data_IF_652283630417
#
_entry.id   IF_652283630417
#
_cell.length_a   1.000
_cell.length_b   1.000
_cell.length_c   1.000
_cell.angle_alpha   90.00
_cell.angle_beta   90.00
_cell.angle_gamma   90.00
#
_symmetry.space_group_name_H-M   'P 1'
#
loop_
_entity.id
_entity.type
_entity.pdbx_description
1 polymer ?
#
# COMPACT_ATOMS: atom_id res chain seq x y z
N UNK A 1 32.11 22.61 15.33
CA UNK A 1 30.95 24.16 14.55
C UNK A 1 31.13 22.54 13.22
N UNK A 2 29.51 22.20 13.01
CA UNK A 2 28.86 21.74 11.96
C UNK A 2 29.42 20.44 11.25
N UNK A 3 28.96 19.38 11.55
CA UNK A 3 28.82 18.22 10.65
C UNK A 3 27.96 18.60 9.57
N UNK A 4 27.72 19.87 8.80
CA UNK A 4 26.43 19.28 7.84
C UNK A 4 26.29 18.54 7.22
N UNK A 5 25.43 17.19 7.71
CA UNK A 5 25.21 15.93 6.52
C UNK A 5 23.44 16.85 6.31
N UNK A 6 23.67 17.52 5.06
CA UNK A 6 22.38 17.61 4.31
C UNK A 6 21.68 16.14 3.57
N UNK A 7 20.68 15.89 4.76
CA UNK A 7 19.56 15.31 4.71
C UNK A 7 18.80 15.85 3.35
N UNK A 8 18.67 15.73 2.11
CA UNK A 8 18.07 16.23 1.30
C UNK A 8 16.65 15.51 1.29
N UNK A 9 16.07 15.73 2.32
CA UNK A 9 14.70 15.34 2.36
C UNK A 9 13.53 16.10 0.95
N UNK A 10 13.51 15.27 -0.34
CA UNK A 10 12.99 15.48 -1.36
C UNK A 10 11.46 15.79 -1.19
N UNK A 11 11.07 17.04 -1.69
CA UNK A 11 9.54 17.68 -1.25
C UNK A 11 8.33 16.32 -1.92
N UNK A 12 7.44 16.45 -1.12
CA UNK A 12 6.35 16.83 -1.16
C UNK A 12 5.75 16.72 -2.93
N UNK A 13 4.74 15.36 -3.31
CA UNK A 13 3.87 14.71 -4.32
C UNK A 13 3.83 13.37 -3.49
N UNK A 14 3.06 13.73 -2.08
CA UNK A 14 2.33 12.69 -1.77
C UNK A 14 0.68 12.80 -1.64
N UNK A 15 0.46 11.88 -3.39
CA UNK A 15 -0.93 11.52 -3.97
C UNK A 15 -1.66 10.83 -2.62
N UNK A 16 -2.79 11.62 -2.82
CA UNK A 16 -3.74 11.58 -1.41
C UNK A 16 -3.94 9.61 -1.30
N UNK A 17 -2.79 8.62 -1.43
CA UNK A 17 -3.61 7.41 -1.17
C UNK A 17 -2.59 6.63 0.04
N UNK A 18 -2.59 7.43 0.71
CA UNK A 18 -0.90 7.17 1.77
C UNK A 18 -1.50 7.06 3.35
N UNK A 19 -1.48 5.63 3.93
CA UNK A 19 -2.25 6.10 4.86
C UNK A 19 -1.56 6.70 6.37
N UNK A 20 -1.68 8.32 6.22
CA UNK A 20 -0.85 9.55 7.17
C UNK A 20 -1.69 8.83 8.30
N UNK A 21 -0.28 9.40 9.45
CA UNK A 21 -1.56 9.43 11.09
C UNK A 21 -2.35 10.56 11.16
N UNK A 22 -3.65 10.15 11.55
CA UNK A 22 -4.91 11.24 11.35
C UNK A 22 -4.70 11.87 13.04
N UNK A 23 -5.03 11.27 14.02
CA UNK A 23 -5.32 11.58 15.47
C UNK A 23 -4.46 10.65 16.72
N UNK A 24 -4.70 11.00 18.12
CA UNK A 24 -4.18 10.64 18.76
C UNK A 24 -5.30 10.50 19.66
N UNK A 25 -5.97 8.69 20.04
CA UNK A 25 -7.07 8.71 20.98
C UNK A 25 -6.47 9.10 22.63
N UNK A 26 -6.95 10.11 23.14
CA UNK A 26 -6.35 10.67 24.30
C UNK A 26 -7.11 9.23 25.78
N UNK A 27 -8.18 8.86 25.27
CA UNK A 27 -8.33 7.87 26.56
C UNK A 27 -7.54 6.68 26.21
N UNK A 28 -7.29 6.55 25.16
CA UNK A 28 -6.66 4.98 25.37
C UNK A 28 -4.82 5.70 25.62
N UNK A 29 -4.62 6.60 25.09
CA UNK A 29 -3.05 7.25 24.89
C UNK A 29 -2.35 7.62 26.56
N UNK A 30 -1.66 6.44 26.95
CA UNK A 30 -0.68 6.80 28.33
C UNK A 30 0.24 7.84 28.60
N UNK A 31 0.71 8.68 27.62
CA UNK A 31 1.80 9.58 27.78
C UNK A 31 3.07 8.81 27.90
N UNK A 32 3.13 7.55 27.15
CA UNK A 32 4.52 6.81 27.31
C UNK A 32 5.54 7.36 26.53
N UNK A 33 5.41 8.00 25.37
CA UNK A 33 6.57 9.17 24.82
C UNK A 33 7.14 8.05 23.95
N UNK A 34 6.77 7.14 23.63
CA UNK A 34 7.46 6.22 22.53
C UNK A 34 7.36 6.33 21.09
N UNK A 35 6.09 6.92 21.03
CA UNK A 35 5.78 6.94 19.50
C UNK A 35 6.75 8.78 18.89
N UNK A 36 7.17 9.52 20.11
CA UNK A 36 8.10 10.82 19.84
C UNK A 36 9.37 10.13 19.40
N UNK A 37 9.81 8.87 20.65
CA UNK A 37 11.10 8.38 20.66
C UNK A 37 11.42 7.66 19.41
N UNK A 38 10.77 6.95 18.70
CA UNK A 38 10.53 6.04 17.75
C UNK A 38 10.31 7.27 16.14
N UNK A 39 9.99 8.43 15.67
CA UNK A 39 9.51 9.08 14.89
C UNK A 39 10.68 9.65 13.91
N UNK A 40 10.91 9.43 13.28
CA UNK A 40 12.00 9.69 12.56
C UNK A 40 11.93 11.32 11.56
N UNK A 41 10.96 11.76 11.68
CA UNK A 41 9.89 12.90 11.50
C UNK A 41 9.67 13.53 12.03
N UNK A 42 9.92 13.35 13.68
CA UNK A 42 10.00 14.08 15.07
C UNK A 42 8.64 15.20 15.29
N UNK A 43 7.62 14.17 14.97
CA UNK A 43 6.37 15.15 14.55
C UNK A 43 5.39 15.21 16.15
N UNK A 44 5.88 14.13 16.97
CA UNK A 44 4.82 14.18 18.57
C UNK A 44 5.62 15.05 18.88
N UNK A 45 4.57 15.39 20.03
CA UNK A 45 5.03 16.37 21.47
C UNK A 45 4.30 15.71 22.68
N UNK A 46 4.92 16.08 23.76
CA UNK A 46 4.28 15.65 24.97
C UNK A 46 3.46 16.93 25.54
N UNK A 47 2.21 16.83 25.70
CA UNK A 47 1.72 17.39 26.59
C UNK A 47 1.70 17.60 27.89
N UNK A 48 2.82 18.03 28.41
CA UNK A 48 2.85 17.83 30.38
C UNK A 48 1.97 18.35 31.46
N UNK A 49 1.31 18.88 30.74
CA UNK A 49 -0.40 19.64 31.89
C UNK A 49 -1.08 18.36 31.51
N UNK A 50 -1.22 17.52 30.36
CA UNK A 50 -2.88 16.30 30.51
C UNK A 50 -1.83 15.09 30.35
N UNK A 51 -0.44 15.29 30.71
CA UNK A 51 0.43 14.20 30.35
C UNK A 51 -0.33 12.59 28.83
N UNK A 52 -0.31 13.83 27.49
CA UNK A 52 -0.62 13.18 26.39
C UNK A 52 -0.04 13.35 25.47
N UNK A 53 0.34 12.73 24.54
CA UNK A 53 1.08 12.70 23.32
C UNK A 53 -0.22 13.47 22.36
N UNK A 54 0.69 14.61 21.95
CA UNK A 54 0.05 15.58 20.61
C UNK A 54 0.97 15.63 19.14
N UNK A 55 -0.06 15.56 18.28
CA UNK A 55 0.68 15.78 17.08
C UNK A 55 0.81 17.09 16.51
N UNK A 56 2.45 17.57 16.88
CA UNK A 56 2.86 18.75 16.27
C UNK A 56 2.99 19.44 14.86
N UNK A 57 3.64 18.25 14.29
CA UNK A 57 3.92 18.34 12.86
C UNK A 57 3.58 17.62 11.70
N UNK A 58 1.96 17.17 12.06
CA UNK A 58 1.60 16.03 11.50
C UNK A 58 1.75 16.12 9.86
N UNK A 59 2.09 17.49 9.29
CA UNK A 59 2.57 17.33 7.86
C UNK A 59 3.84 16.85 7.34
N UNK A 60 4.44 16.96 8.42
CA UNK A 60 5.67 16.20 8.03
C UNK A 60 5.75 14.58 8.11
N UNK A 61 4.95 13.61 8.48
CA UNK A 61 4.76 12.38 8.79
C UNK A 61 5.54 11.77 7.50
N UNK A 62 6.66 11.16 7.13
CA UNK A 62 6.73 10.41 6.72
C UNK A 62 6.31 8.66 6.00
N UNK A 63 5.17 8.80 6.94
CA UNK A 63 4.45 7.01 7.08
C UNK A 63 4.89 5.98 6.90
N UNK A 64 6.26 6.33 7.93
CA UNK A 64 6.67 4.84 8.11
C UNK A 64 6.49 4.34 9.04
N UNK A 65 5.14 3.91 9.77
CA UNK A 65 3.80 3.66 10.51
C UNK A 65 5.04 2.91 11.60
N UNK A 66 6.18 3.09 12.32
CA UNK A 66 6.83 2.77 13.32
C UNK A 66 6.36 3.41 14.77
N UNK A 67 5.66 4.02 14.64
CA UNK A 67 4.58 4.51 15.81
C UNK A 67 3.38 3.84 16.23
N UNK A 68 2.94 3.27 15.03
CA UNK A 68 2.04 2.35 14.93
C UNK A 68 1.99 1.03 15.17
N UNK A 69 3.13 0.46 15.20
CA UNK A 69 3.70 -0.79 15.76
C UNK A 69 4.22 -1.09 17.42
N UNK A 70 4.70 0.56 17.78
CA UNK A 70 5.24 0.47 19.19
C UNK A 70 4.35 0.92 20.12
N UNK A 71 2.78 1.31 19.80
CA UNK A 71 2.27 1.76 20.72
C UNK A 71 1.63 0.93 21.41
N UNK A 72 1.51 0.80 22.64
CA UNK A 72 1.39 -0.71 23.08
C UNK A 72 -0.14 -0.25 23.74
N UNK A 73 -0.96 0.39 23.24
CA UNK A 73 -2.44 0.36 23.73
C UNK A 73 -3.25 0.72 22.64
N UNK A 74 -2.70 0.52 21.35
CA UNK A 74 -3.04 1.12 20.12
C UNK A 74 -3.72 2.28 19.88
N UNK A 75 -3.25 3.89 20.45
CA UNK A 75 -3.96 4.67 20.73
C UNK A 75 -3.97 5.64 19.20
N UNK A 76 -3.45 5.13 18.24
CA UNK A 76 -2.63 5.87 17.34
C UNK A 76 -4.17 5.77 15.82
N UNK A 77 -4.30 7.04 15.47
CA UNK A 77 -5.09 6.25 14.21
C UNK A 77 -5.05 7.30 13.17
N UNK A 78 -4.79 6.25 11.76
CA UNK A 78 -4.14 6.82 10.70
C UNK A 78 -5.64 6.77 9.66
N UNK A 79 -5.32 8.03 8.16
CA UNK A 79 -6.14 7.74 6.79
C UNK A 79 -6.24 6.53 6.73
N UNK A 80 -7.52 5.74 6.05
CA UNK A 80 -7.37 4.80 5.38
C UNK A 80 -6.44 5.38 3.71
N UNK A 81 -5.64 4.32 3.32
CA UNK A 81 -5.20 4.24 2.01
C UNK A 81 -6.51 4.16 1.02
N UNK A 82 -7.03 5.71 0.52
CA UNK A 82 -8.06 5.16 -0.22
C UNK A 82 -7.89 3.84 -1.02
N UNK A 83 -8.34 2.78 -1.34
CA UNK A 83 -8.32 1.63 -2.32
C UNK A 83 -8.37 2.07 -4.04
N UNK A 84 -7.17 2.48 -4.51
CA UNK A 84 -8.12 2.68 -5.79
C UNK A 84 -9.04 1.07 -6.14
N UNK A 85 -10.35 2.57 -6.53
CA UNK A 85 -11.86 1.45 -7.24
C UNK A 85 -11.22 0.78 -8.26
N UNK A 86 -10.63 -0.24 -8.50
CA UNK A 86 -10.68 -0.84 -9.42
C UNK A 86 -12.41 -1.35 -9.79
N UNK A 87 -12.41 -1.15 -11.37
CA UNK A 87 -13.39 -1.22 -12.33
C UNK A 87 -13.16 -2.77 -12.42
N UNK A 88 -13.84 -4.23 -11.87
CA UNK A 88 -13.90 -5.36 -12.29
C UNK A 88 -14.37 -5.86 -14.12
N UNK A 89 -15.06 -4.65 -14.18
CA UNK A 89 -16.05 -4.57 -15.76
C UNK A 89 -14.91 -4.08 -16.62
N UNK A 90 -13.54 -4.67 -17.02
CA UNK A 90 -13.10 -4.64 -18.18
C UNK A 90 -11.93 -3.33 -17.92
N UNK A 91 -10.74 -4.01 -17.51
CA UNK A 91 -9.45 -3.64 -18.17
C UNK A 91 -8.04 -4.30 -17.39
N UNK A 92 -7.43 -5.30 -18.46
CA UNK A 92 -6.53 -5.34 -18.08
C UNK A 92 -5.16 -4.89 -18.17
N UNK A 93 -5.70 -3.29 -18.87
CA UNK A 93 -4.80 -1.97 -18.82
C UNK A 93 -4.13 -1.46 -17.51
N UNK A 94 -5.45 -1.55 -16.73
CA UNK A 94 -5.20 -0.88 -15.37
C UNK A 94 -4.01 -1.94 -14.50
N UNK A 95 -4.74 -3.15 -14.78
CA UNK A 95 -3.26 -4.33 -13.93
C UNK A 95 -2.07 -3.67 -14.53
N UNK A 96 -1.87 -3.74 -15.68
CA UNK A 96 -0.47 -3.45 -16.55
C UNK A 96 0.39 -2.54 -15.68
N UNK A 97 -0.25 -1.11 -14.95
CA UNK A 97 0.22 -0.13 -14.46
C UNK A 97 1.04 -0.78 -13.14
N UNK A 98 0.34 -1.32 -12.29
CA UNK A 98 0.03 -1.40 -10.74
C UNK A 98 1.46 -2.68 -10.51
N UNK A 99 1.14 -4.08 -11.61
CA UNK A 99 1.91 -4.89 -11.33
C UNK A 99 3.09 -5.14 -12.22
N UNK A 100 3.44 -4.30 -13.02
CA UNK A 100 4.47 -4.49 -14.21
C UNK A 100 4.57 -5.78 -14.94
N UNK A 101 3.57 -6.70 -15.48
CA UNK A 101 3.92 -7.45 -16.13
C UNK A 101 2.52 -7.33 -17.44
N UNK A 102 3.51 -7.18 -18.59
CA UNK A 102 2.66 -7.05 -19.50
C UNK A 102 1.50 -7.70 -20.57
N UNK A 103 1.60 -8.88 -19.63
CA UNK A 103 1.38 -10.13 -20.26
C UNK A 103 0.07 -10.72 -19.61
N UNK A 104 -0.61 -10.83 -20.36
CA UNK A 104 -2.16 -11.31 -20.05
C UNK A 104 -2.17 -12.54 -20.44
N UNK A 105 -1.61 -14.00 -19.45
CA UNK A 105 -1.43 -15.43 -19.86
C UNK A 105 -3.12 -16.11 -19.89
N UNK A 106 -3.97 -15.12 -19.71
CA UNK A 106 -5.56 -15.53 -20.01
C UNK A 106 -6.14 -15.10 -21.50
N UNK A 107 -5.36 -13.98 -21.83
CA UNK A 107 -5.90 -13.30 -23.25
C UNK A 107 -5.80 -14.26 -24.61
N UNK A 108 -4.82 -15.24 -24.70
CA UNK A 108 -4.11 -15.70 -25.67
C UNK A 108 -5.41 -16.99 -26.03
N UNK A 109 -6.40 -17.43 -24.71
CA UNK A 109 -7.16 -18.48 -25.12
C UNK A 109 -8.72 -17.71 -25.36
N UNK A 110 -8.73 -16.67 -25.07
CA UNK A 110 -9.78 -15.98 -25.70
C UNK A 110 -9.87 -15.41 -27.15
N UNK A 111 -8.72 -15.14 -27.81
CA UNK A 111 -8.47 -14.66 -29.14
C UNK A 111 -8.49 -15.78 -30.64
N UNK A 112 -8.65 -17.16 -29.78
CA UNK A 112 -9.25 -18.49 -30.90
C UNK A 112 -10.57 -18.56 -31.31
N UNK A 113 -10.50 -18.42 -32.94
CA UNK A 113 -12.19 -18.57 -33.18
C UNK A 113 -12.17 -19.85 -32.87
N UNK A 114 -13.37 -20.04 -33.06
CA UNK A 114 -14.45 -21.80 -32.58
C UNK A 114 -13.68 -22.54 -33.13
N UNK A 115 -13.88 -22.22 -34.27
CA UNK A 115 -12.92 -23.38 -35.30
C UNK A 115 -11.89 -23.74 -35.23
N UNK A 116 -10.65 -22.70 -34.75
CA UNK A 116 -9.45 -23.31 -34.10
C UNK A 116 -9.30 -23.88 -33.08
N UNK A 117 -10.38 -24.26 -31.86
CA UNK A 117 -10.71 -24.57 -30.63
C UNK A 117 -11.52 -25.80 -31.14
N UNK A 118 -12.36 -26.03 -32.29
CA UNK A 118 -12.71 -27.26 -32.75
C UNK A 118 -11.62 -28.32 -33.14
N UNK A 119 -11.02 -27.44 -34.23
CA UNK A 119 -9.52 -28.36 -34.85
C UNK A 119 -8.35 -28.82 -33.77
N UNK A 120 -8.55 -28.19 -33.07
CA UNK A 120 -7.25 -28.67 -31.76
C UNK A 120 -8.18 -29.40 -30.96
N UNK A 121 -9.62 -29.58 -30.53
CA UNK A 121 -10.27 -30.65 -29.69
C UNK A 121 -10.18 -31.76 -30.90
N UNK A 122 -10.17 -31.62 -32.25
CA UNK A 122 -10.43 -33.04 -33.11
C UNK A 122 -8.82 -33.78 -33.14
N UNK A 123 -8.05 -32.62 -33.21
CA UNK A 123 -6.49 -33.12 -33.51
C UNK A 123 -6.65 -34.22 -31.50
N UNK A 124 -6.61 -33.85 -30.49
CA UNK A 124 -6.90 -34.34 -29.33
C UNK A 124 -7.73 -35.85 -29.43
N UNK A 125 -8.77 -35.59 -30.14
CA UNK A 125 -9.53 -36.91 -30.38
C UNK A 125 -8.89 -38.19 -31.09
N UNK A 126 -7.86 -37.45 -32.06
CA UNK A 126 -7.61 -38.29 -33.28
C UNK A 126 -6.45 -39.17 -32.75
N UNK A 127 -5.38 -38.24 -31.53
CA UNK A 127 -4.10 -38.70 -31.25
C UNK A 127 -4.24 -40.29 -30.33
N UNK A 128 -5.64 -40.73 -30.35
CA UNK A 128 -5.91 -41.90 -29.01
C UNK A 128 -6.03 -43.27 -30.15
N UNK A 129 -6.30 -42.87 -31.54
CA UNK A 129 -6.77 -44.12 -32.42
C UNK A 129 -5.24 -44.83 -33.02
N UNK A 130 -4.37 -45.79 -32.31
CA UNK A 130 -3.89 -46.85 -32.30
C UNK A 130 -4.67 -48.10 -33.04
N UNK A 131 -4.27 -47.85 -34.54
CA UNK A 131 -4.62 -48.83 -35.26
C UNK A 131 -4.25 -50.25 -34.42
N UNK A 132 -4.58 -51.71 -34.40
CA UNK A 132 -4.26 -52.83 -34.47
C UNK A 132 -2.90 -53.37 -35.40
#
# INVERSE_FOLDING_TARGET
>A
MTVSASHQMHGANRKETEAMIKAINEILCTGCGLCEKICPADIFRMDEERHKMTLAYQADCCNCLQCKYICPVDALSFSPAEPKKINMNNEWAQIKEIMGVTDNPMAEETKKPAWQRAKESAMKKAGSASWK
#
